data_IF_121575753365
#
_entry.id   IF_121575753365
#
_cell.length_a   1.000
_cell.length_b   1.000
_cell.length_c   1.000
_cell.angle_alpha   90.00
_cell.angle_beta   90.00
_cell.angle_gamma   90.00
#
_symmetry.space_group_name_H-M   'P 1'
#
loop_
_entity.id
_entity.type
_entity.pdbx_description
1 polymer ?
#
# COMPACT_ATOMS: atom_id res chain seq x y z
N UNK A 1 5.68 -32.75 -3.70
CA UNK A 1 6.12 -31.43 -3.09
C UNK A 1 5.23 -30.24 -4.67
N UNK A 2 4.26 -29.52 -3.41
CA UNK A 2 3.41 -29.27 -4.26
C UNK A 2 3.20 -27.44 -3.77
N UNK A 3 5.01 -27.09 -4.01
CA UNK A 3 5.21 -26.23 -3.40
C UNK A 3 5.50 -24.72 -4.46
N UNK A 4 3.89 -24.22 -4.36
CA UNK A 4 4.21 -22.77 -4.96
C UNK A 4 2.72 -22.00 -4.65
N UNK A 5 1.57 -22.40 -4.16
CA UNK A 5 0.63 -21.34 -3.91
C UNK A 5 0.28 -21.24 -2.31
N UNK A 6 0.68 -21.53 -1.74
CA UNK A 6 0.47 -21.32 -0.50
C UNK A 6 1.48 -19.99 0.64
N UNK A 7 2.51 -19.40 -0.42
CA UNK A 7 3.22 -18.49 0.35
C UNK A 7 2.99 -16.84 -0.17
N UNK A 8 2.13 -16.70 -0.82
CA UNK A 8 1.78 -15.06 -1.22
C UNK A 8 -0.08 -14.62 -0.06
N UNK A 9 0.01 -15.43 0.86
CA UNK A 9 -1.02 -14.88 1.71
C UNK A 9 -0.85 -13.75 2.41
N UNK A 10 -1.74 -12.89 2.67
CA UNK A 10 -1.74 -11.80 2.67
C UNK A 10 -0.83 -11.28 4.39
N UNK A 11 -0.94 -12.57 5.31
CA UNK A 11 0.09 -12.15 6.11
C UNK A 11 1.00 -12.78 6.42
N UNK A 12 1.59 -13.39 5.42
CA UNK A 12 3.17 -13.88 4.81
C UNK A 12 3.87 -12.62 4.23
N UNK A 13 3.13 -11.84 3.37
CA UNK A 13 3.67 -10.52 2.89
C UNK A 13 3.61 -9.25 3.71
N UNK A 14 2.62 -9.12 4.82
CA UNK A 14 2.47 -8.36 5.27
C UNK A 14 3.68 -8.27 6.81
N UNK A 15 3.79 -9.70 7.32
CA UNK A 15 4.90 -10.60 8.14
C UNK A 15 6.49 -9.89 7.73
N UNK A 16 6.45 -9.87 6.14
CA UNK A 16 7.80 -9.71 5.70
C UNK A 16 8.31 -8.33 5.63
N UNK A 17 6.99 -7.53 5.06
CA UNK A 17 7.08 -6.04 5.32
C UNK A 17 7.34 -5.40 6.54
N UNK A 18 6.70 -6.17 7.85
CA UNK A 18 7.08 -5.76 9.28
C UNK A 18 8.13 -6.33 9.14
N UNK A 19 8.85 -6.94 8.96
CA UNK A 19 10.76 -7.76 9.01
C UNK A 19 11.29 -6.86 8.22
N UNK A 20 11.13 -6.27 7.48
CA UNK A 20 12.25 -4.94 6.38
C UNK A 20 11.54 -3.82 6.80
N UNK A 21 11.06 -3.64 8.10
CA UNK A 21 10.62 -2.25 8.60
C UNK A 21 9.72 -1.24 8.19
N UNK A 22 8.41 -1.59 7.45
CA UNK A 22 7.49 -1.47 7.08
C UNK A 22 6.23 -2.06 8.14
N UNK A 23 6.70 -1.36 9.20
CA UNK A 23 5.71 -1.35 10.09
C UNK A 23 4.70 -0.43 10.46
N UNK A 24 4.97 0.99 10.11
CA UNK A 24 3.64 1.50 10.10
C UNK A 24 2.64 1.69 8.82
N UNK A 25 1.10 1.85 9.47
CA UNK A 25 -0.03 1.46 8.97
C UNK A 25 -0.15 3.36 7.57
N UNK A 26 -0.41 3.41 6.55
CA UNK A 26 -0.91 4.48 6.14
C UNK A 26 -2.09 4.83 6.25
N UNK A 27 -3.32 6.22 6.03
CA UNK A 27 -4.05 5.99 5.45
C UNK A 27 -3.82 7.49 4.43
N UNK A 28 -5.11 7.17 3.56
CA UNK A 28 -5.39 8.59 2.70
C UNK A 28 -6.39 9.01 3.26
N UNK A 29 -6.39 10.40 3.19
CA UNK A 29 -7.38 10.94 3.62
C UNK A 29 -7.52 12.88 3.29
N UNK A 30 -8.64 12.96 2.53
CA UNK A 30 -8.19 14.74 1.88
C UNK A 30 -7.26 14.48 0.55
N UNK A 31 -7.25 13.73 0.35
CA UNK A 31 -6.08 13.01 -1.23
C UNK A 31 -4.48 13.39 -0.42
N UNK A 32 -4.51 13.24 0.95
CA UNK A 32 -2.78 13.16 1.55
C UNK A 32 -2.49 11.88 2.56
N UNK A 33 -1.70 11.47 2.26
CA UNK A 33 -1.08 10.04 3.14
C UNK A 33 -0.59 10.90 4.35
N UNK A 34 -1.35 9.51 5.33
CA UNK A 34 -1.20 10.38 6.81
C UNK A 34 -0.73 9.05 7.30
N UNK A 35 0.72 8.81 8.10
CA UNK A 35 0.98 7.35 8.94
C UNK A 35 0.01 7.60 10.30
N UNK A 36 -0.45 6.54 10.05
CA UNK A 36 -0.75 6.09 11.65
C UNK A 36 0.09 6.16 13.06
N UNK A 37 1.13 6.58 12.98
CA UNK A 37 1.26 6.94 13.89
C UNK A 37 0.99 7.31 15.44
N UNK A 38 1.45 6.66 16.45
CA UNK A 38 1.34 7.11 17.59
C UNK A 38 1.57 8.69 17.67
N UNK A 39 2.59 8.89 17.48
CA UNK A 39 2.58 10.32 17.39
C UNK A 39 2.03 11.37 16.62
N UNK A 40 1.93 12.20 17.98
CA UNK A 40 1.26 13.10 16.96
C UNK A 40 1.28 14.58 16.27
N UNK A 41 2.09 14.11 15.45
CA UNK A 41 3.35 14.94 14.56
C UNK A 41 2.65 14.29 13.27
N UNK A 42 1.72 13.25 13.09
CA UNK A 42 2.07 12.71 11.87
C UNK A 42 1.52 14.02 10.75
N UNK A 43 2.62 14.29 10.20
CA UNK A 43 1.98 15.40 8.69
C UNK A 43 1.72 14.58 7.65
N UNK A 44 0.70 15.25 7.16
CA UNK A 44 0.32 14.87 6.05
C UNK A 44 1.10 14.90 4.23
N UNK A 45 1.65 13.68 3.80
CA UNK A 45 2.60 13.97 2.70
C UNK A 45 1.73 13.87 1.53
N UNK A 46 2.15 14.82 0.81
CA UNK A 46 1.57 14.32 -0.99
C UNK A 46 2.27 13.01 -1.51
N UNK A 47 1.48 13.53 -2.35
CA UNK A 47 1.55 11.95 -3.36
C UNK A 47 2.85 12.36 -4.40
N UNK A 48 3.16 13.35 -4.27
CA UNK A 48 4.88 13.90 -4.53
C UNK A 48 5.80 13.05 -3.85
N UNK A 49 5.98 13.13 -2.41
CA UNK A 49 6.52 13.06 -1.22
C UNK A 49 6.70 11.42 -0.92
N UNK A 50 5.60 10.47 -1.67
CA UNK A 50 4.97 9.50 -1.30
C UNK A 50 5.75 8.47 -2.60
N UNK A 51 6.26 7.57 -2.20
CA UNK A 51 6.98 6.30 -3.62
C UNK A 51 6.41 5.10 -3.20
N UNK A 52 5.80 4.51 -4.25
CA UNK A 52 5.21 2.97 -4.05
C UNK A 52 5.94 1.93 -4.58
N UNK A 53 6.65 1.26 -3.47
CA UNK A 53 7.65 0.36 -3.89
C UNK A 53 7.35 -0.97 -4.41
N UNK A 54 6.09 -1.37 -3.63
CA UNK A 54 5.71 -2.55 -4.11
C UNK A 54 4.13 -2.72 -3.67
N UNK A 55 3.53 -3.25 -4.76
CA UNK A 55 2.18 -3.66 -4.38
C UNK A 55 1.36 -4.85 -4.51
N UNK A 56 0.62 -5.80 -3.57
CA UNK A 56 0.40 -6.70 -3.94
C UNK A 56 -1.23 -7.38 -3.64
N UNK A 57 -1.98 -7.67 -4.80
CA UNK A 57 -3.34 -7.86 -4.46
C UNK A 57 -3.67 -8.94 -3.89
N UNK A 58 -4.45 -9.55 -2.75
CA UNK A 58 -5.14 -10.47 -2.51
C UNK A 58 -6.58 -10.30 -3.07
N UNK A 59 -6.87 -11.88 -3.13
CA UNK A 59 -8.32 -11.77 -3.02
C UNK A 59 -8.34 -12.65 -2.08
N UNK A 60 -9.96 -11.79 -1.73
CA UNK A 60 -10.58 -11.66 0.30
C UNK A 60 -10.84 -13.47 0.07
N UNK A 61 -10.93 -13.68 1.64
CA UNK A 61 -10.37 -15.01 1.66
C UNK A 61 -12.50 -15.46 2.19
N UNK A 62 -13.28 -14.02 2.41
CA UNK A 62 -14.79 -14.57 2.55
C UNK A 62 -15.46 -14.22 1.04
N UNK A 63 -14.86 -13.38 0.12
CA UNK A 63 -16.06 -13.56 -1.01
C UNK A 63 -14.48 -13.70 -1.92
N UNK A 64 -14.68 -14.45 -3.05
CA UNK A 64 -13.63 -14.18 -4.52
C UNK A 64 -13.91 -13.25 -5.17
N UNK A 65 -14.93 -12.36 -4.93
CA UNK A 65 -15.21 -10.93 -5.47
C UNK A 65 -14.54 -9.78 -4.78
N UNK A 66 -14.50 -10.28 -3.47
CA UNK A 66 -13.13 -9.08 -2.92
C UNK A 66 -11.82 -8.90 -2.59
N UNK A 67 -11.78 -7.74 -3.73
CA UNK A 67 -10.16 -7.37 -3.64
C UNK A 67 -9.46 -6.65 -3.03
N UNK A 68 -8.69 -7.19 -2.27
CA UNK A 68 -7.91 -6.23 -1.42
C UNK A 68 -6.56 -5.60 -2.08
N UNK A 69 -5.84 -4.88 -1.68
CA UNK A 69 -4.34 -4.65 -2.41
C UNK A 69 -3.73 -3.96 -1.39
N UNK A 70 -2.61 -4.53 -1.17
CA UNK A 70 -1.67 -4.04 -0.19
C UNK A 70 -0.28 -3.18 -0.93
N UNK A 71 -0.07 -1.84 -0.59
CA UNK A 71 0.90 -0.98 -1.19
C UNK A 71 1.75 -0.94 -0.21
N UNK A 72 3.16 -1.08 -0.63
CA UNK A 72 4.44 -0.96 0.31
C UNK A 72 4.72 0.56 -0.09
N UNK A 73 4.77 1.29 0.67
CA UNK A 73 4.77 2.87 0.44
C UNK A 73 6.12 3.15 1.12
N UNK A 74 6.76 4.06 0.61
CA UNK A 74 7.79 4.60 1.01
C UNK A 74 7.68 6.06 0.95
N UNK A 75 7.37 7.20 2.33
CA UNK A 75 7.73 8.48 2.19
C UNK A 75 9.47 8.75 1.84
N UNK A 76 9.14 10.17 1.21
CA UNK A 76 10.35 11.54 1.42
C UNK A 76 11.33 11.43 2.73
N UNK A 77 10.78 11.14 3.65
CA UNK A 77 11.43 11.27 5.09
C UNK A 77 12.50 9.66 5.49
N UNK A 78 11.94 9.03 4.56
CA UNK A 78 12.65 7.39 4.93
C UNK A 78 11.39 6.44 5.73
N UNK A 79 10.43 6.97 5.93
CA UNK A 79 8.79 6.24 6.61
C UNK A 79 8.62 5.43 5.92
N UNK A 80 8.48 4.26 6.12
CA UNK A 80 8.24 2.83 5.38
C UNK A 80 7.21 2.01 5.94
N UNK A 81 6.36 1.95 5.39
CA UNK A 81 4.60 1.26 5.77
C UNK A 81 3.96 1.11 4.90
N UNK A 82 2.51 0.50 4.71
CA UNK A 82 1.78 -0.18 4.28
C UNK A 82 0.42 0.19 4.15
N UNK A 83 -0.55 0.56 2.85
CA UNK A 83 -1.52 0.92 3.15
C UNK A 83 -2.04 -0.66 2.49
N UNK A 84 -3.67 -1.20 3.26
CA UNK A 84 -4.60 -2.05 2.92
C UNK A 84 -5.32 -0.96 2.08
N UNK A 85 -5.95 -1.46 0.93
CA UNK A 85 -6.99 -0.87 0.27
C UNK A 85 -7.63 -2.02 -0.35
N UNK A 86 -9.38 -1.86 0.25
CA UNK A 86 -10.29 -2.45 -0.85
C UNK A 86 -10.23 -2.05 -2.31
N UNK A 87 -10.16 -3.19 -3.34
CA UNK A 87 -10.62 -3.01 -4.89
C UNK A 87 -11.48 -2.95 -5.65
N UNK A 88 -12.25 -2.05 -6.16
CA UNK A 88 -13.69 -1.93 -6.43
C UNK A 88 -14.34 -1.07 -5.91
N UNK A 89 -15.70 -1.69 -5.91
CA UNK A 89 -17.16 -0.64 -5.67
C UNK A 89 -17.20 0.00 -4.24
N UNK A 90 -16.08 -0.95 -3.23
CA UNK A 90 -15.82 -0.83 -1.74
C UNK A 90 -14.08 -0.44 -1.37
N UNK A 91 -13.65 0.20 -2.41
CA UNK A 91 -12.65 1.18 -2.36
C UNK A 91 -12.59 2.38 -1.86
N UNK A 92 -12.00 2.92 -1.41
CA UNK A 92 -12.12 4.28 -1.22
C UNK A 92 -11.46 4.97 -1.98
N UNK A 93 -12.51 5.44 -2.78
CA UNK A 93 -12.01 7.17 -3.74
C UNK A 93 -10.89 7.95 -3.46
N UNK A 94 -10.89 8.30 -2.37
CA UNK A 94 -9.37 9.00 -1.79
C UNK A 94 -8.42 8.19 -2.02
N UNK A 95 -7.82 7.04 -1.68
CA UNK A 95 -7.27 6.48 -2.01
C UNK A 95 -6.83 6.40 -3.25
N UNK A 96 -8.05 5.65 -4.24
CA UNK A 96 -7.56 5.36 -5.54
C UNK A 96 -7.12 6.70 -6.40
N UNK A 97 -7.66 7.70 -6.18
CA UNK A 97 -6.85 8.82 -6.89
C UNK A 97 -6.08 8.88 -5.88
N UNK A 98 -5.33 9.07 -4.95
CA UNK A 98 -4.37 9.41 -4.38
C UNK A 98 -2.98 8.10 -5.11
N UNK A 99 -3.77 7.12 -5.42
CA UNK A 99 -2.62 6.02 -5.64
C UNK A 99 -2.13 6.08 -7.09
N UNK A 100 -3.21 6.64 -7.70
CA UNK A 100 -3.19 7.06 -9.04
C UNK A 100 -2.46 8.26 -9.69
N UNK A 101 -2.76 9.10 -8.44
CA UNK A 101 -1.58 10.73 -8.94
C UNK A 101 -0.33 9.98 -8.72
N UNK A 102 -0.26 9.32 -7.49
CA UNK A 102 1.77 8.88 -7.59
C UNK A 102 2.02 8.04 -8.71
N UNK A 103 1.01 7.15 -9.41
CA UNK A 103 1.40 7.01 -10.12
C UNK A 103 1.59 7.25 -11.71
N UNK A 104 0.60 8.71 -11.78
CA UNK A 104 1.00 9.59 -12.59
C UNK A 104 2.03 10.60 -12.88
N UNK A 105 2.24 10.61 -11.51
CA UNK A 105 3.70 11.58 -11.25
C UNK A 105 5.04 10.82 -11.07
N UNK A 106 4.59 9.52 -12.10
CA UNK A 106 6.04 8.46 -12.41
C UNK A 106 6.81 8.15 -11.08
N UNK A 107 6.13 8.06 -9.83
CA UNK A 107 6.56 7.59 -8.51
C UNK A 107 6.71 5.81 -8.29
N UNK A 108 5.95 4.93 -8.89
CA UNK A 108 5.83 3.81 -9.29
C UNK A 108 6.78 3.44 -9.79
N UNK A 109 7.73 2.67 -8.65
CA UNK A 109 8.91 1.74 -9.60
C UNK A 109 8.84 0.80 -10.54
N UNK A 110 7.19 0.56 -10.78
CA UNK A 110 7.43 -0.71 -11.85
C UNK A 110 7.23 -0.24 -12.91
N UNK A 111 7.11 0.77 -13.75
CA UNK A 111 6.93 1.57 -14.94
C UNK A 111 8.33 1.45 -15.81
N UNK A 112 8.87 0.20 -15.75
CA UNK A 112 10.06 -0.84 -16.04
C UNK A 112 9.67 -2.31 -16.87
N UNK A 113 8.78 -1.87 -16.89
CA UNK A 113 8.48 -2.89 -18.10
C UNK A 113 8.01 -2.18 -19.86
N UNK A 114 8.94 -1.93 -20.21
CA UNK A 114 9.01 -2.40 -21.84
C UNK A 114 8.34 -1.62 -22.76
#
# INVERSE_FOLDING_TARGET
MQDNEKERSLVNVESKLVADGFTADFRVTDGKLYPLSDDNKARGYMPEEVTIVDFYRFEGESNPDDMSILYAIETADGVKGTIATAYGTYGDTSVDEFLKTVEDLGKDLDKKHK
#
